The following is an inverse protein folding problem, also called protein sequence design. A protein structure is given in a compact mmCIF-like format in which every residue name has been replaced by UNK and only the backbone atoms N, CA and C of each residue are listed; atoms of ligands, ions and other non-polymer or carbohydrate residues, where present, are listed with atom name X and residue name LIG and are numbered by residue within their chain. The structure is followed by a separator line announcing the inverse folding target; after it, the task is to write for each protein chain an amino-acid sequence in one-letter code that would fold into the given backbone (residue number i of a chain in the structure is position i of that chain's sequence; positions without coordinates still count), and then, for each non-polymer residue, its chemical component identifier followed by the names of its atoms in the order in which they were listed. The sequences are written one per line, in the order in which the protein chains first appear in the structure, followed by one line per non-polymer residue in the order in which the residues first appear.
data_IF_037849105772
#
_entry.id   IF_037849105772
#
_cell.length_a   1.000
_cell.length_b   1.000
_cell.length_c   1.000
_cell.angle_alpha   90.00
_cell.angle_beta   90.00
_cell.angle_gamma   90.00
#
_symmetry.space_group_name_H-M   'P 1'
#
loop_
_entity.id
_entity.type
_entity.pdbx_description
1 polymer ?
#
# COMPACT_ATOMS: atom_id res chain seq x y z
N UNK A 1 -5.05 15.68 -0.50
CA UNK A 1 -4.45 15.47 -1.63
C UNK A 1 -4.63 16.69 -2.84
N UNK A 2 -3.35 17.27 -3.17
CA UNK A 2 -3.81 18.49 -4.30
C UNK A 2 -3.07 17.51 -5.94
N UNK A 3 -3.96 18.05 -6.65
CA UNK A 3 -4.04 17.13 -8.24
C UNK A 3 -4.00 18.42 -9.46
N UNK A 4 -2.93 18.26 -9.77
CA UNK A 4 -2.63 18.96 -10.86
C UNK A 4 -3.22 18.45 -12.27
N UNK A 5 -4.01 17.98 -12.33
CA UNK A 5 -4.65 17.55 -13.51
C UNK A 5 -4.19 18.43 -14.98
N UNK A 6 -3.10 18.65 -15.41
CA UNK A 6 -3.12 18.91 -17.17
C UNK A 6 -2.55 17.74 -17.57
N UNK A 7 -3.46 16.76 -17.97
CA UNK A 7 -3.19 15.78 -19.01
C UNK A 7 -3.64 16.32 -20.29
N UNK A 8 -3.09 17.16 -21.18
CA UNK A 8 -2.46 17.01 -22.76
C UNK A 8 -1.45 16.09 -22.99
N UNK A 9 -1.27 15.92 -24.01
CA UNK A 9 -1.17 14.77 -25.17
C UNK A 9 0.50 14.45 -24.83
N UNK A 10 1.15 15.87 -24.90
CA UNK A 10 2.83 16.12 -24.17
C UNK A 10 2.51 15.81 -22.35
N UNK A 11 2.07 16.07 -21.43
CA UNK A 11 2.37 16.63 -20.32
C UNK A 11 1.65 15.17 -19.35
N UNK A 12 2.19 14.56 -18.62
CA UNK A 12 2.19 13.85 -17.60
C UNK A 12 1.02 15.06 -16.40
N UNK A 13 -0.07 14.16 -16.03
CA UNK A 13 -0.81 14.40 -14.81
C UNK A 13 -0.15 13.90 -13.62
N UNK A 14 -0.03 14.82 -12.39
CA UNK A 14 0.82 15.07 -11.44
C UNK A 14 -0.16 15.58 -10.40
N UNK A 15 0.05 14.26 -9.54
CA UNK A 15 -0.57 14.45 -8.27
C UNK A 15 0.33 14.58 -6.24
N UNK A 16 0.12 15.35 -5.68
CA UNK A 16 0.56 15.06 -4.31
C UNK A 16 0.02 15.28 -3.55
N UNK A 17 0.39 14.22 -2.37
CA UNK A 17 -0.50 14.20 -1.53
C UNK A 17 0.07 13.65 -0.30
N UNK A 18 -0.45 13.76 0.72
CA UNK A 18 -0.35 13.09 2.19
C UNK A 18 -1.34 11.80 2.33
N UNK A 19 -0.35 10.03 2.90
CA UNK A 19 -1.69 9.61 3.21
C UNK A 19 -1.41 9.21 5.05
N UNK A 20 -2.12 8.91 5.40
CA UNK A 20 -2.49 8.11 6.54
C UNK A 20 -2.52 6.87 6.72
N UNK A 21 -2.06 5.95 7.35
CA UNK A 21 -2.38 4.69 7.22
C UNK A 21 -2.36 4.01 9.53
N UNK A 22 -3.53 3.86 9.84
CA UNK A 22 -3.81 3.40 10.88
C UNK A 22 -3.94 1.74 10.98
N UNK A 23 -2.75 1.38 11.44
CA UNK A 23 -2.94 -0.43 11.43
C UNK A 23 -3.23 -0.52 13.36
N UNK A 24 -4.64 -1.78 13.04
CA UNK A 24 -4.96 -2.28 14.25
C UNK A 24 -4.04 -4.22 14.17
N UNK A 25 -3.59 -4.13 15.11
CA UNK A 25 -3.58 -5.51 15.15
C UNK A 25 -4.28 -6.39 15.89
N UNK A 26 -4.64 -7.60 15.45
CA UNK A 26 -6.03 -8.68 16.08
C UNK A 26 -5.74 -9.18 17.40
N UNK A 27 -4.21 -9.72 17.34
CA UNK A 27 -3.74 -9.76 19.18
C UNK A 27 -2.11 -9.71 19.05
N UNK A 28 -1.76 -10.04 20.45
CA UNK A 28 -0.37 -10.04 20.76
C UNK A 28 0.43 -11.39 20.27
N UNK A 29 1.06 -12.19 19.65
CA UNK A 29 1.72 -13.28 19.52
C UNK A 29 2.38 -13.64 20.52
N UNK A 30 1.42 -14.99 21.11
CA UNK A 30 2.01 -15.44 22.51
C UNK A 30 3.28 -15.85 22.69
N UNK A 31 3.96 -15.25 23.40
CA UNK A 31 5.87 -15.77 23.61
C UNK A 31 5.74 -17.11 23.47
N UNK A 32 6.17 -17.94 23.13
CA UNK A 32 6.49 -19.35 22.50
C UNK A 32 6.87 -19.94 24.39
N UNK A 33 6.90 -19.24 25.12
CA UNK A 33 7.22 -19.70 26.47
C UNK A 33 5.99 -19.70 27.53
N UNK A 34 4.86 -19.37 26.84
CA UNK A 34 3.63 -19.10 27.47
C UNK A 34 2.00 -19.11 27.24
N UNK A 35 1.12 -20.14 27.16
CA UNK A 35 0.27 -20.43 26.73
C UNK A 35 -0.93 -20.03 26.93
N UNK A 36 -0.79 -19.18 28.10
CA UNK A 36 -2.30 -18.62 28.83
C UNK A 36 -2.44 -16.84 28.26
N UNK A 37 -3.69 -17.31 27.37
CA UNK A 37 -3.96 -16.20 26.29
C UNK A 37 -4.59 -15.52 27.77
N UNK A 38 -4.07 -14.38 27.65
CA UNK A 38 -4.87 -12.92 28.31
C UNK A 38 -5.12 -12.08 27.24
N UNK A 39 -5.95 -12.07 26.36
CA UNK A 39 -6.22 -11.01 25.46
C UNK A 39 -6.08 -9.60 25.96
N UNK A 40 -5.27 -9.10 26.29
CA UNK A 40 -5.26 -7.82 26.98
C UNK A 40 -4.88 -6.97 25.34
N UNK A 41 -5.90 -6.78 24.83
CA UNK A 41 -5.78 -5.55 23.80
C UNK A 41 -5.04 -4.46 24.30
N UNK A 42 -4.12 -4.41 24.14
CA UNK A 42 -3.44 -3.44 24.67
C UNK A 42 -3.06 -2.32 23.65
N UNK A 43 -3.80 -0.65 23.92
CA UNK A 43 -3.31 0.05 23.06
C UNK A 43 -2.01 0.30 21.94
N UNK A 44 -1.08 -0.02 22.78
CA UNK A 44 0.37 0.02 22.30
C UNK A 44 0.39 -1.07 21.43
N UNK A 45 -0.28 -1.38 20.26
CA UNK A 45 -0.35 -2.55 19.26
C UNK A 45 -0.99 -1.36 17.67
N UNK A 46 -1.64 -0.62 17.98
CA UNK A 46 -2.20 0.64 16.87
C UNK A 46 -0.55 1.25 16.45
N UNK A 47 -0.24 0.94 15.50
CA UNK A 47 0.23 1.89 14.17
C UNK A 47 0.26 3.01 13.40
N UNK A 48 0.50 3.83 13.85
CA UNK A 48 0.44 5.56 12.58
C UNK A 48 1.39 5.22 11.84
N UNK A 49 1.17 5.04 10.80
CA UNK A 49 2.07 5.09 9.52
C UNK A 49 1.87 6.59 8.54
N UNK A 50 2.94 7.10 8.24
CA UNK A 50 2.12 8.16 7.64
C UNK A 50 3.33 8.86 5.64
N UNK A 51 2.55 9.32 4.91
CA UNK A 51 4.00 9.40 3.92
C UNK A 51 3.27 11.02 3.24
N UNK A 52 4.24 11.24 2.82
CA UNK A 52 3.71 12.13 1.63
C UNK A 52 4.52 11.64 0.36
N UNK A 53 3.41 12.07 -0.76
CA UNK A 53 3.57 11.26 -2.23
C UNK A 53 3.57 12.40 -3.25
N UNK A 54 4.59 12.60 -4.08
CA UNK A 54 4.50 12.60 -5.41
C UNK A 54 4.42 11.61 -7.16
N UNK A 55 3.49 12.02 -7.47
CA UNK A 55 3.38 10.56 -8.67
C UNK A 55 2.81 11.75 -9.61
N UNK A 56 3.28 11.09 -10.88
CA UNK A 56 3.29 11.57 -12.31
C UNK A 56 2.36 10.18 -12.89
N UNK A 57 1.63 10.20 -13.65
CA UNK A 57 0.61 9.78 -14.76
C UNK A 57 0.73 9.78 -15.97
N UNK A 58 0.94 9.38 -16.83
CA UNK A 58 0.42 9.46 -18.26
C UNK A 58 -0.32 8.43 -19.22
N UNK A 59 -1.34 8.71 -19.90
CA UNK A 59 -1.62 7.97 -20.61
C UNK A 59 -1.11 7.09 -21.34
N UNK A 60 -0.96 6.16 -21.98
CA UNK A 60 -0.34 5.65 -23.31
C UNK A 60 -1.56 4.52 -23.85
N UNK A 61 -1.86 4.89 -24.84
CA UNK A 61 -3.43 4.12 -25.67
C UNK A 61 -4.16 3.42 -24.26
N UNK A 62 -4.29 2.32 -24.15
CA UNK A 62 -5.18 1.87 -23.21
C UNK A 62 -4.84 1.43 -22.26
N UNK A 63 -3.54 1.79 -21.96
CA UNK A 63 -2.80 2.10 -20.12
C UNK A 63 -2.91 3.48 -19.89
N UNK A 64 -2.16 3.52 -18.30
CA UNK A 64 -1.86 4.16 -17.48
C UNK A 64 -0.70 3.88 -16.88
N UNK A 65 0.04 4.62 -16.73
CA UNK A 65 1.50 4.29 -16.41
C UNK A 65 1.35 5.88 -15.33
N UNK A 66 1.69 5.19 -14.19
CA UNK A 66 2.22 5.95 -13.25
C UNK A 66 3.54 5.26 -12.44
N UNK A 67 4.51 6.61 -12.35
CA UNK A 67 5.45 6.39 -11.51
C UNK A 67 5.47 7.47 -10.44
N UNK A 68 6.10 6.95 -9.18
CA UNK A 68 6.10 8.43 -7.80
C UNK A 68 7.30 7.57 -7.21
N UNK A 69 7.05 8.41 -6.01
CA UNK A 69 8.39 8.54 -5.02
C UNK A 69 7.04 9.06 -4.13
N UNK A 70 7.70 8.45 -2.60
CA UNK A 70 6.82 8.83 -1.46
C UNK A 70 8.12 8.82 -0.23
N UNK A 71 7.53 10.26 0.39
CA UNK A 71 8.95 9.93 2.30
C UNK A 71 7.78 10.07 3.16
N UNK A 72 7.88 9.39 4.00
CA UNK A 72 7.31 8.60 5.09
C UNK A 72 7.92 7.14 5.53
N UNK A 73 6.97 6.70 6.53
CA UNK A 73 7.45 5.23 7.22
C UNK A 73 5.95 4.51 6.48
N UNK A 74 5.10 5.02 5.63
CA UNK A 74 3.88 3.86 5.45
C UNK A 74 4.29 2.48 4.68
N UNK A 75 5.58 2.81 4.09
CA UNK A 75 6.12 1.64 3.05
C UNK A 75 6.47 0.29 4.63
N UNK A 76 6.63 0.57 5.91
CA UNK A 76 6.76 -0.49 6.66
C UNK A 76 6.04 -1.31 6.76
N UNK A 77 4.51 -0.79 6.07
CA UNK A 77 3.19 -1.59 6.35
C UNK A 77 3.57 -3.23 5.32
N UNK A 78 4.50 -3.02 4.73
CA UNK A 78 4.95 -4.60 3.52
C UNK A 78 5.65 -5.19 4.86
N UNK A 79 6.39 -5.01 5.96
CA UNK A 79 6.51 -6.03 6.80
C UNK A 79 5.93 -6.31 7.91
N UNK A 80 4.72 -5.78 7.59
CA UNK A 80 3.38 -6.48 8.40
C UNK A 80 2.67 -7.15 7.52
N UNK A 81 2.78 -7.56 6.49
CA UNK A 81 2.42 -8.70 5.41
C UNK A 81 3.08 -9.33 5.42
N UNK A 82 4.30 -10.08 5.76
CA UNK A 82 5.10 -10.94 5.83
C UNK A 82 5.78 -11.27 7.45
N UNK A 83 5.79 -12.78 8.07
CA UNK A 83 6.67 -13.11 8.50
C UNK A 83 8.30 -12.99 8.82
N UNK A 84 8.83 -13.10 7.42
CA UNK A 84 10.24 -13.22 6.68
C UNK A 84 10.39 -11.92 6.96
N UNK A 85 10.48 -10.51 7.21
CA UNK A 85 10.57 -9.58 7.75
C UNK A 85 10.02 -8.43 8.68
N UNK A 86 9.81 -9.87 9.81
CA UNK A 86 9.47 -9.40 11.43
C UNK A 86 10.81 -9.73 11.69
N UNK A 87 11.18 -8.48 12.63
CA UNK A 87 12.16 -8.28 13.77
C UNK A 87 12.87 -9.34 14.40
N UNK A 88 12.46 -10.86 14.23
CA UNK A 88 13.03 -11.73 14.67
C UNK A 88 13.41 -12.81 13.54
N UNK A 89 12.64 -12.56 12.36
CA UNK A 89 13.13 -12.84 10.91
C UNK A 89 14.65 -12.42 10.44
N UNK A 90 14.41 -11.00 10.90
CA UNK A 90 15.84 -10.51 10.24
C UNK A 90 16.69 -10.54 11.10
N UNK A 91 16.65 -10.47 12.22
CA UNK A 91 17.41 -10.83 13.35
C UNK A 91 18.41 -12.41 13.01
N UNK A 92 17.79 -13.32 12.90
CA UNK A 92 17.79 -14.42 12.20
C UNK A 92 18.83 -14.48 11.06
N UNK A 93 18.30 -14.10 10.42
CA UNK A 93 19.04 -13.97 8.89
C UNK A 93 20.41 -13.52 8.88
N UNK A 94 20.33 -12.10 9.60
CA UNK A 94 21.14 -10.82 9.89
C UNK A 94 22.65 -11.01 10.53
N UNK A 95 22.34 -12.01 11.47
CA UNK A 95 23.17 -12.71 12.38
C UNK A 95 22.94 -11.40 13.55
N UNK A 96 22.13 -10.67 14.14
CA UNK A 96 22.14 -9.97 14.83
C UNK A 96 22.10 -10.19 16.42
N UNK A 97 22.14 -9.56 17.62
CA UNK A 97 22.06 -9.89 19.25
C UNK A 97 21.02 -9.36 19.51
N UNK A 98 20.32 -7.64 18.94
CA UNK A 98 18.80 -7.01 18.96
C UNK A 98 17.99 -7.68 17.74
N UNK A 99 16.76 -7.61 17.83
CA UNK A 99 15.75 -7.00 16.58
C UNK A 99 15.99 -5.78 15.99
N UNK A 100 15.88 -6.62 14.48
CA UNK A 100 16.28 -5.54 13.69
C UNK A 100 15.05 -5.04 12.55
N UNK A 101 14.29 -3.28 13.10
CA UNK A 101 13.24 -3.48 12.28
C UNK A 101 12.95 -3.24 11.02
N UNK A 102 12.26 -3.44 10.01
CA UNK A 102 12.05 -3.39 8.99
C UNK A 102 11.54 -2.01 8.57
N UNK A 103 12.81 -1.03 8.41
CA UNK A 103 12.25 0.67 8.34
C UNK A 103 12.34 1.21 6.90
N UNK A 104 11.47 1.71 6.28
CA UNK A 104 11.72 2.50 5.32
C UNK A 104 11.50 4.25 5.55
N UNK A 105 12.18 5.07 4.91
CA UNK A 105 12.30 6.63 5.48
C UNK A 105 11.77 6.95 3.76
N UNK A 106 11.98 6.45 2.40
CA UNK A 106 11.25 6.44 1.66
C UNK A 106 10.98 5.89 0.38
N UNK A 107 10.85 5.72 -0.72
CA UNK A 107 9.77 4.67 -1.34
C UNK A 107 9.61 4.88 -3.06
N UNK A 108 10.28 4.23 -3.82
CA UNK A 108 9.75 4.12 -5.05
C UNK A 108 8.61 3.41 -5.26
N UNK A 109 7.39 4.20 -6.14
CA UNK A 109 6.63 2.99 -6.58
C UNK A 109 6.26 3.37 -8.14
N UNK A 110 5.81 2.45 -8.99
CA UNK A 110 5.00 2.54 -9.99
C UNK A 110 3.94 1.64 -10.76
N UNK A 111 3.21 1.68 -11.22
CA UNK A 111 2.07 1.04 -11.85
C UNK A 111 1.75 1.64 -12.87
N UNK A 112 1.36 0.06 -13.79
CA UNK A 112 0.19 0.32 -15.26
C UNK A 112 -1.33 -0.11 -14.40
N UNK A 113 -2.18 0.64 -15.33
CA UNK A 113 -3.46 0.63 -14.81
C UNK A 113 -3.76 0.10 -16.60
N UNK A 114 -4.47 -0.98 -17.29
CA UNK A 114 -4.71 -1.34 -18.14
C UNK A 114 -6.35 -1.88 -18.13
N UNK A 115 -7.18 -0.92 -19.48
CA UNK A 115 -8.42 -0.63 -19.03
C UNK A 115 -9.24 -1.50 -19.88
N UNK A 116 -8.75 -2.71 -20.55
CA UNK A 116 -9.39 -3.75 -21.47
C UNK A 116 -10.95 -3.59 -22.00
N UNK A 117 -11.52 -3.26 -20.69
CA UNK A 117 -13.42 -2.93 -20.86
C UNK A 117 -13.10 -1.58 -19.56
N UNK A 118 -14.18 -0.71 -20.00
CA UNK A 118 -13.80 -0.01 -18.59
C UNK A 118 -14.56 -0.56 -17.19
N UNK A 119 -15.10 -1.58 -17.08
CA UNK A 119 -15.58 -1.96 -16.05
C UNK A 119 -14.94 -3.01 -15.27
N UNK A 120 -13.29 -3.44 -16.29
CA UNK A 120 -12.99 -4.71 -15.76
C UNK A 120 -11.03 -3.89 -15.85
N UNK A 121 -11.07 -3.19 -14.71
CA UNK A 121 -9.40 -2.74 -14.05
C UNK A 121 -8.47 -3.91 -14.21
N UNK A 122 -7.42 -4.13 -14.57
CA UNK A 122 -6.50 -4.75 -14.36
C UNK A 122 -5.00 -3.97 -14.21
N UNK A 123 -4.48 -4.01 -12.81
CA UNK A 123 -3.74 -3.42 -12.75
C UNK A 123 -2.00 -3.92 -12.30
N UNK A 124 -1.11 -3.72 -12.56
CA UNK A 124 -0.08 -4.24 -11.66
C UNK A 124 0.73 -2.80 -10.81
N UNK A 125 1.16 -3.20 -9.90
CA UNK A 125 1.83 -1.76 -9.05
C UNK A 125 3.68 -3.03 -8.60
N UNK A 126 4.55 -2.16 -8.05
CA UNK A 126 5.29 -1.97 -7.78
C UNK A 126 5.84 -1.31 -6.75
N UNK A 127 6.33 -1.65 -6.09
CA UNK A 127 6.33 -1.07 -4.96
C UNK A 127 7.91 -1.24 -3.78
N UNK A 128 8.83 -0.83 -4.38
CA UNK A 128 10.51 -0.74 -3.83
C UNK A 128 10.69 0.55 -2.42
N UNK A 129 10.51 -0.28 -1.25
CA UNK A 129 10.91 0.55 -0.23
C UNK A 129 12.50 0.49 -0.23
N UNK A 130 12.83 1.97 0.28
CA UNK A 130 13.95 2.03 0.17
C UNK A 130 14.97 2.28 1.87
N UNK A 131 15.89 1.18 1.90
CA UNK A 131 16.67 1.78 3.21
C UNK A 131 15.93 0.05 4.50
N UNK A 132 15.64 -0.57 3.81
CA UNK A 132 14.99 -1.72 4.06
C UNK A 132 15.90 -3.12 4.12
N UNK A 133 16.02 -3.65 5.81
CA UNK A 133 16.66 -4.92 5.13
C UNK A 133 16.18 -5.69 4.55
N UNK A 134 17.02 -6.82 3.94
CA UNK A 134 16.49 -7.55 2.81
C UNK A 134 16.43 -7.03 1.35
N UNK A 135 15.98 -5.90 1.40
CA UNK A 135 15.69 -4.98 0.19
C UNK A 135 14.39 -5.29 -0.32
N UNK A 136 13.50 -5.36 0.16
CA UNK A 136 12.13 -5.90 -0.74
C UNK A 136 11.64 -5.40 -1.68
N UNK A 137 10.99 -5.63 -2.64
CA UNK A 137 10.13 -5.42 -3.70
C UNK A 137 8.69 -6.00 -3.94
N UNK A 138 8.04 -5.24 -3.72
CA UNK A 138 6.58 -5.54 -3.67
C UNK A 138 5.59 -5.59 -5.16
N UNK A 139 5.07 -6.82 -5.66
CA UNK A 139 4.25 -6.22 -6.70
C UNK A 139 2.54 -7.41 -6.46
N UNK A 140 2.11 -6.34 -6.73
CA UNK A 140 0.56 -5.72 -6.36
C UNK A 140 -0.30 -6.03 -7.94
N UNK A 141 -0.77 -7.28 -7.58
CA UNK A 141 -1.95 -7.77 -8.65
C UNK A 141 -3.06 -7.42 -8.49
N UNK A 142 -4.02 -5.87 -9.25
CA UNK A 142 -4.98 -5.97 -9.01
C UNK A 142 -6.23 -6.51 -9.58
N UNK A 143 -6.73 -7.57 -9.31
CA UNK A 143 -7.85 -8.80 -10.16
C UNK A 143 -8.82 -7.98 -9.92
N UNK A 144 -9.18 -7.23 -10.96
CA UNK A 144 -10.81 -6.32 -10.45
C UNK A 144 -11.83 -7.60 -10.61
N UNK A 145 -12.24 -8.66 -11.01
CA UNK A 145 -13.59 -9.55 -10.73
C UNK A 145 -13.55 -10.83 -10.12
N UNK A 146 -12.69 -11.05 -9.67
CA UNK A 146 -12.97 -12.53 -9.10
C UNK A 146 -13.95 -13.06 -7.69
N UNK A 147 -14.56 -11.75 -7.13
CA UNK A 147 -15.30 -11.90 -6.04
C UNK A 147 -16.07 -10.80 -6.00
N UNK A 148 -16.59 -9.48 -6.68
CA UNK A 148 -16.92 -8.15 -6.31
C UNK A 148 -16.10 -7.64 -5.13
N UNK A 149 -15.09 -8.13 -4.52
CA UNK A 149 -14.33 -7.75 -3.30
C UNK A 149 -13.19 -7.67 -4.21
N UNK A 150 -12.43 -6.41 -3.61
CA UNK A 150 -11.02 -5.86 -4.49
C UNK A 150 -9.96 -6.69 -3.75
N UNK A 151 -10.24 -7.86 -4.31
CA UNK A 151 -8.99 -8.99 -4.53
C UNK A 151 -7.18 -8.47 -4.88
N UNK A 152 -6.62 -8.43 -4.27
CA UNK A 152 -5.18 -8.27 -4.93
C UNK A 152 -3.99 -9.64 -4.64
N UNK A 153 -3.72 -10.11 -5.29
CA UNK A 153 -2.58 -10.87 -5.33
C UNK A 153 -1.24 -10.63 -5.32
N UNK A 154 -0.53 -10.55 -4.38
CA UNK A 154 0.69 -9.62 -4.00
C UNK A 154 2.22 -10.79 -3.70
N UNK A 155 2.93 -10.46 -4.78
CA UNK A 155 4.29 -10.81 -4.49
C UNK A 155 5.45 -10.57 -3.78
N UNK A 156 6.04 -10.61 -3.07
CA UNK A 156 7.48 -10.02 -2.24
C UNK A 156 8.00 -10.98 -2.37
N UNK A 157 9.31 -9.62 -3.20
CA UNK A 157 10.55 -10.35 -3.08
C UNK A 157 11.40 -9.57 -2.41
N UNK A 158 12.46 -10.29 -1.59
CA UNK A 158 13.19 -10.11 -1.18
C UNK A 158 14.59 -10.50 -1.03
N UNK A 159 15.88 -10.27 -0.65
CA UNK A 159 17.06 -10.97 -0.54
C UNK A 159 17.11 -12.21 0.44
N UNK A 160 16.98 -13.36 -0.45
CA UNK A 160 17.12 -14.25 0.55
C UNK A 160 16.14 -15.07 0.17
N UNK A 161 14.87 -14.64 -0.04
CA UNK A 161 13.13 -15.44 -0.30
C UNK A 161 12.38 -14.67 -1.24
N UNK A 162 11.38 -15.00 -1.24
CA UNK A 162 10.39 -14.66 -1.63
C UNK A 162 9.20 -14.78 -0.99
N UNK A 163 7.63 -14.37 -0.86
CA UNK A 163 6.04 -14.65 -0.44
C UNK A 163 4.90 -14.26 -1.44
N UNK A 164 4.06 -14.92 -1.25
CA UNK A 164 2.94 -14.77 -1.80
C UNK A 164 1.89 -14.55 -0.87
N UNK A 165 0.92 -13.27 -1.02
CA UNK A 165 0.32 -12.87 0.11
C UNK A 165 -1.10 -12.45 -0.70
N UNK A 166 -2.32 -12.52 -0.51
CA UNK A 166 -3.74 -12.44 -0.69
C UNK A 166 -4.01 -11.10 0.42
N UNK A 167 -4.10 -10.30 -0.40
CA UNK A 167 -5.08 -9.21 0.23
C UNK A 167 -6.57 -8.65 0.08
N UNK A 168 -7.27 -8.32 0.69
CA UNK A 168 -8.60 -8.31 0.36
C UNK A 168 -8.84 -6.42 0.77
N UNK A 169 -8.95 -5.87 -0.04
CA UNK A 169 -9.69 -4.26 0.09
C UNK A 169 -10.71 -3.95 0.19
N UNK A 170 -11.52 -3.02 1.19
CA UNK A 170 -12.44 -2.69 1.14
C UNK A 170 -12.57 -0.89 1.19
N UNK A 171 -12.59 -0.37 0.14
CA UNK A 171 -12.92 1.24 -0.54
C UNK A 171 -14.09 1.67 -0.25
N UNK A 172 -14.05 1.97 0.81
CA UNK A 172 -15.50 3.36 1.43
C UNK A 172 -14.83 4.66 0.50
N UNK A 173 -15.57 5.35 -0.32
CA UNK A 173 -15.55 6.45 -1.05
C UNK A 173 -16.01 7.30 -0.65
N UNK A 174 -16.30 8.04 -0.42
CA UNK A 174 -17.40 9.15 0.32
C UNK A 174 -17.51 9.99 -0.84
N UNK A 175 -17.88 10.39 -2.21
CA UNK A 175 -18.26 11.35 -3.00
C UNK A 175 -18.85 12.52 -2.65
N UNK A 176 -18.32 13.64 -2.25
CA UNK A 176 -19.04 14.81 -2.03
C UNK A 176 -20.56 15.05 -3.15
N UNK A 177 -21.46 15.10 -2.68
CA UNK A 177 -22.31 15.37 -3.30
C UNK A 177 -22.40 16.90 -3.83
N UNK A 178 -22.23 16.80 -4.91
CA UNK A 178 -22.61 18.27 -5.17
C UNK A 178 -24.36 18.26 -5.13
N UNK A 179 -24.73 19.41 -4.47
CA UNK A 179 -26.23 19.18 -4.42
C UNK A 179 -26.91 19.56 -5.94
N UNK A 180 -27.75 19.20 -5.92
CA UNK A 180 -28.26 18.75 -7.51
C UNK A 180 -28.65 20.41 -8.05
N UNK A 181 -28.08 20.30 -8.95
CA UNK A 181 -27.90 21.73 -10.26
C UNK A 181 -29.45 22.30 -10.10
N UNK A 182 -30.42 21.70 -9.57
CA UNK A 182 -31.65 22.46 -9.93
C UNK A 182 -32.73 21.60 -8.79
N UNK A 183 -32.23 22.55 -7.67
CA UNK A 183 -33.37 23.30 -6.69
C UNK A 183 -34.76 23.83 -7.37
N UNK A 184 -35.76 23.12 -7.53
CA UNK A 184 -36.64 24.17 -8.13
C UNK A 184 -37.18 25.44 -7.31
N UNK A 185 -36.87 26.61 -6.98
CA UNK A 185 -37.41 27.36 -6.08
C UNK A 185 -36.68 28.56 -5.56
N UNK A 186 -36.12 29.38 -6.74
CA UNK A 186 -35.96 30.90 -6.30
C UNK A 186 -36.53 31.55 -7.34
N UNK A 187 -37.64 32.10 -7.35
CA UNK A 187 -38.51 33.11 -8.11
C UNK A 187 -37.53 34.48 -7.11
#
# INVERSE_FOLDING_TARGET
KMQIQSENDVRPAMAVGAQGIFTFRDSPQPAIAQPNVSVNVSADTTRALGETYVVATKKFWKARVSGGYSYGNAAERIALLTEFLSPQALQFNLGGTNPIEAKAKDTVFGSILFLPKPSYPLAVEVIRPNGMPLKPILFNFKLGYFLKLNFDLSYLRFQGGWDLLGQFSFRYTHFPRTAPRNAPGTK
#
